data_IF_975287471559
#
_entry.id   IF_975287471559
#
_cell.length_a   1.000
_cell.length_b   1.000
_cell.length_c   1.000
_cell.angle_alpha   90.00
_cell.angle_beta   90.00
_cell.angle_gamma   90.00
#
_symmetry.space_group_name_H-M   'P 1'
#
loop_
_entity.id
_entity.type
_entity.pdbx_description
1 polymer ?
#
# COMPACT_ATOMS: atom_id res chain seq x y z
N UNK A 1 42.87 38.74 0.85
CA UNK A 1 41.49 38.90 -0.23
C UNK A 1 40.51 37.94 0.23
N UNK A 2 39.60 39.15 1.09
CA UNK A 2 38.40 38.15 1.90
C UNK A 2 37.06 37.94 1.26
N UNK A 3 36.67 36.66 1.10
CA UNK A 3 35.39 36.42 0.23
C UNK A 3 34.25 37.15 0.76
N UNK A 4 34.03 38.34 -0.13
CA UNK A 4 32.66 38.91 0.84
C UNK A 4 31.67 38.07 0.26
N UNK A 5 31.10 36.94 1.44
CA UNK A 5 29.96 36.53 1.32
C UNK A 5 28.35 37.09 1.30
N UNK A 6 27.63 36.80 0.63
CA UNK A 6 26.83 37.83 0.10
C UNK A 6 25.26 36.93 0.86
N UNK A 7 25.22 37.74 1.61
CA UNK A 7 24.16 37.38 2.72
C UNK A 7 22.51 37.60 2.29
N UNK A 8 22.31 37.82 0.55
CA UNK A 8 21.13 37.74 0.11
C UNK A 8 20.84 36.31 -0.93
N UNK A 9 22.26 35.74 -1.22
CA UNK A 9 22.17 34.62 -1.46
C UNK A 9 22.22 33.17 -0.78
N UNK A 10 22.92 33.40 0.43
CA UNK A 10 22.30 33.01 1.55
C UNK A 10 21.29 32.68 2.81
N UNK A 11 20.44 33.83 2.07
CA UNK A 11 19.05 33.87 2.13
C UNK A 11 17.67 32.88 1.62
N UNK A 12 18.44 32.70 0.22
CA UNK A 12 17.68 31.70 -0.73
C UNK A 12 18.45 30.75 -1.04
N UNK A 13 19.49 30.00 -0.35
CA UNK A 13 19.99 28.70 -0.18
C UNK A 13 19.59 28.05 0.46
N UNK A 14 18.61 28.18 1.94
CA UNK A 14 18.09 27.86 3.04
C UNK A 14 16.69 27.35 2.42
N UNK A 15 16.02 28.48 1.63
CA UNK A 15 14.51 27.68 1.58
C UNK A 15 14.53 26.74 0.38
N UNK A 16 15.17 27.22 -0.77
CA UNK A 16 15.56 26.09 -1.61
C UNK A 16 16.07 24.80 -1.37
N UNK A 17 16.99 24.58 -0.81
CA UNK A 17 17.32 23.04 0.34
C UNK A 17 15.74 22.87 0.97
N UNK A 18 15.27 23.50 1.70
CA UNK A 18 14.40 22.61 2.31
C UNK A 18 12.88 22.47 1.30
N UNK A 19 12.56 23.31 0.23
CA UNK A 19 11.90 22.72 -0.88
C UNK A 19 12.67 21.34 -1.70
N UNK A 20 13.71 21.26 -1.55
CA UNK A 20 14.07 20.10 -2.65
C UNK A 20 13.90 18.96 -1.42
N UNK A 21 14.44 19.16 -0.23
CA UNK A 21 14.50 18.10 0.99
C UNK A 21 12.94 17.76 1.14
N UNK A 22 12.14 18.74 0.79
CA UNK A 22 10.70 18.41 0.79
C UNK A 22 9.52 17.78 -0.34
N UNK A 23 10.28 18.08 -0.94
CA UNK A 23 9.76 17.63 -2.44
C UNK A 23 9.70 16.45 -2.61
N UNK A 24 10.73 15.34 -2.55
CA UNK A 24 10.13 13.63 -2.49
C UNK A 24 9.46 13.52 -2.23
N UNK A 25 9.18 13.77 -0.21
CA UNK A 25 8.42 12.89 0.57
C UNK A 25 6.98 13.68 0.35
N UNK A 26 6.89 14.83 -0.30
CA UNK A 26 5.68 15.32 -0.35
C UNK A 26 4.84 14.74 -2.17
N UNK A 27 6.00 14.68 -2.92
CA UNK A 27 5.55 13.83 -4.02
C UNK A 27 4.91 12.73 -3.49
N UNK A 28 6.13 11.42 -3.31
CA UNK A 28 5.57 10.41 -2.49
C UNK A 28 4.09 10.19 -1.58
N UNK A 29 4.04 11.10 -1.20
CA UNK A 29 2.70 11.23 0.09
C UNK A 29 1.38 11.42 -1.32
N UNK A 30 1.84 12.37 -2.20
CA UNK A 30 0.66 12.96 -3.21
C UNK A 30 0.56 11.86 -3.55
N UNK A 31 1.20 10.85 -4.36
CA UNK A 31 1.21 9.99 -5.39
C UNK A 31 0.41 8.31 -4.57
N UNK A 32 0.78 7.87 -3.59
CA UNK A 32 0.63 7.13 -2.83
C UNK A 32 -0.37 6.75 -1.46
N UNK A 33 -0.78 7.99 -0.95
CA UNK A 33 -1.75 8.08 0.31
C UNK A 33 -2.58 9.04 0.20
N UNK A 34 -2.14 10.15 -0.89
CA UNK A 34 -3.32 11.46 -0.89
C UNK A 34 -4.79 10.65 -1.44
N UNK A 35 -5.73 11.61 -0.80
CA UNK A 35 -7.42 11.35 -1.55
C UNK A 35 -7.52 11.94 -2.98
N UNK A 36 -6.47 12.34 -3.29
CA UNK A 36 -6.36 13.36 -4.54
C UNK A 36 -5.61 12.71 -5.86
N UNK A 37 -6.30 12.37 -6.72
CA UNK A 37 -4.93 11.66 -8.44
C UNK A 37 -5.07 10.29 -7.99
N UNK A 38 -5.98 9.61 -7.43
CA UNK A 38 -6.52 8.18 -7.60
C UNK A 38 -8.16 8.45 -7.52
N UNK A 39 -8.69 7.65 -8.68
CA UNK A 39 -10.08 7.60 -9.06
C UNK A 39 -10.49 6.01 -9.17
N UNK A 40 -11.01 5.15 -8.33
CA UNK A 40 -11.01 3.78 -8.59
C UNK A 40 -11.58 3.74 -9.64
N UNK A 41 -11.56 2.56 -10.75
CA UNK A 41 -12.16 2.42 -11.87
C UNK A 41 -13.30 1.84 -11.42
N UNK A 42 -14.66 1.76 -12.13
CA UNK A 42 -15.98 1.54 -12.24
C UNK A 42 -15.43 -0.66 -12.04
N UNK A 43 -16.94 -0.92 -11.64
CA UNK A 43 -16.96 -2.69 -11.50
C UNK A 43 -16.34 -3.07 -10.31
N UNK A 44 -15.73 -2.06 -9.36
CA UNK A 44 -14.69 -2.65 -8.21
C UNK A 44 -15.76 -3.60 -7.42
N UNK A 45 -15.53 -4.57 -6.76
CA UNK A 45 -15.86 -4.91 -5.47
C UNK A 45 -16.58 -3.58 -4.41
N UNK A 46 -17.88 -4.07 -4.14
CA UNK A 46 -18.95 -3.00 -2.83
C UNK A 46 -17.74 -3.03 -2.01
N UNK A 47 -17.60 -1.86 -1.64
CA UNK A 47 -17.75 -2.07 0.34
C UNK A 47 -18.69 -2.27 1.27
N UNK A 48 -18.47 -3.37 2.17
CA UNK A 48 -19.28 -3.62 2.91
C UNK A 48 -18.54 -2.71 4.57
N UNK A 49 -19.54 -2.04 5.12
CA UNK A 49 -19.75 -1.39 6.45
C UNK A 49 -18.63 -3.25 7.52
N UNK A 50 -17.71 -1.98 8.10
CA UNK A 50 -17.56 -3.28 9.54
C UNK A 50 -16.25 -3.39 9.15
N UNK A 51 -15.52 -4.98 9.95
CA UNK A 51 -14.37 -5.23 10.10
C UNK A 51 -14.22 -5.71 8.79
N UNK A 52 -12.74 -5.85 8.04
CA UNK A 52 -12.52 -6.13 6.69
C UNK A 52 -10.93 -7.31 6.59
N UNK A 53 -10.93 -8.75 6.91
CA UNK A 53 -9.72 -9.66 6.81
C UNK A 53 -8.80 -9.02 5.41
N UNK A 54 -7.85 -9.01 5.24
CA UNK A 54 -6.77 -8.74 4.20
C UNK A 54 -5.99 -9.66 4.70
N UNK A 55 -5.55 -10.41 3.74
CA UNK A 55 -3.87 -11.19 3.44
C UNK A 55 -3.29 -10.45 2.67
N UNK A 56 -2.03 -10.41 2.99
CA UNK A 56 -0.57 -9.47 2.96
C UNK A 56 0.42 -10.75 2.81
N UNK A 57 1.20 -10.27 1.63
CA UNK A 57 2.40 -11.31 1.27
C UNK A 57 3.33 -10.21 1.02
N UNK A 58 3.35 -8.96 0.30
CA UNK A 58 4.19 -8.24 -0.13
C UNK A 58 4.70 -7.11 0.37
N UNK A 59 4.85 -6.26 0.37
CA UNK A 59 5.34 -4.64 1.07
C UNK A 59 4.68 -4.61 2.40
N UNK A 60 3.41 -4.77 2.33
CA UNK A 60 2.38 -4.47 3.11
C UNK A 60 2.05 -5.36 4.72
N UNK A 61 3.48 -6.42 4.51
CA UNK A 61 4.19 -7.24 5.56
C UNK A 61 5.00 -6.37 6.77
N UNK A 62 5.52 -5.46 6.02
CA UNK A 62 6.17 -4.17 6.98
C UNK A 62 4.98 -3.36 8.19
N UNK A 63 5.60 -3.50 9.05
CA UNK A 63 4.42 -2.74 10.36
C UNK A 63 4.26 -1.50 9.73
N UNK A 64 5.37 -0.46 9.69
CA UNK A 64 5.76 0.77 9.11
C UNK A 64 5.28 1.06 8.31
N UNK A 65 5.02 0.40 6.99
CA UNK A 65 4.06 0.72 5.86
C UNK A 65 2.48 0.44 6.31
N UNK A 66 2.40 -0.57 6.82
CA UNK A 66 0.83 -0.58 7.09
C UNK A 66 0.75 0.75 7.66
N UNK A 67 1.25 0.91 8.71
CA UNK A 67 1.07 2.43 9.46
C UNK A 67 0.93 3.63 8.95
N UNK A 68 2.36 3.69 7.91
CA UNK A 68 1.93 4.98 7.46
C UNK A 68 1.01 5.10 6.06
N UNK A 69 0.12 3.65 5.44
CA UNK A 69 -0.89 3.47 4.48
C UNK A 69 -2.77 3.73 5.40
N UNK A 70 -2.57 3.08 6.81
CA UNK A 70 -3.93 3.15 7.33
C UNK A 70 -3.94 4.01 8.75
N UNK A 71 -2.95 4.50 8.81
CA UNK A 71 -2.88 5.39 9.99
C UNK A 71 -2.80 5.25 11.19
N UNK A 72 -2.45 3.80 11.53
CA UNK A 72 -2.64 3.26 12.79
C UNK A 72 -1.63 2.38 12.54
N UNK A 73 -0.65 1.69 13.95
CA UNK A 73 -0.51 -0.02 13.64
C UNK A 73 -1.69 -1.04 13.77
N UNK A 74 -1.30 -1.80 12.45
CA UNK A 74 -1.83 -2.87 12.80
C UNK A 74 -1.30 -4.07 13.22
N UNK A 75 -1.87 -4.91 13.66
CA UNK A 75 -1.83 -6.31 14.25
C UNK A 75 -1.88 -7.24 13.33
N UNK A 76 -0.63 -7.87 13.04
CA UNK A 76 -1.19 -9.41 11.88
C UNK A 76 -0.69 -10.39 12.65
N UNK A 77 -1.86 -11.48 12.04
CA UNK A 77 -1.93 -13.06 12.53
C UNK A 77 -1.06 -13.85 11.05
N UNK A 78 -0.19 -15.25 11.65
CA UNK A 78 0.47 -15.09 10.52
C UNK A 78 -0.54 -15.63 9.38
N UNK A 79 -0.97 -16.25 8.38
CA UNK A 79 -1.86 -16.83 7.35
C UNK A 79 -1.29 -17.70 6.23
N UNK A 80 -2.15 -18.32 5.46
CA UNK A 80 -1.40 -19.38 4.33
C UNK A 80 -2.53 -19.10 3.27
N UNK A 81 -1.98 -19.00 1.63
CA UNK A 81 -3.20 -18.57 0.80
C UNK A 81 -2.91 -20.24 0.17
N UNK A 82 -3.56 -21.18 0.27
CA UNK A 82 -3.56 -22.38 -0.57
C UNK A 82 -4.20 -22.02 -2.24
N UNK A 83 -3.50 -22.74 -3.18
CA UNK A 83 -3.61 -22.93 -4.37
C UNK A 83 -3.00 -21.80 -5.51
N UNK A 84 -2.16 -21.09 -4.67
CA UNK A 84 -1.21 -19.93 -5.58
C UNK A 84 0.26 -20.10 -5.41
N UNK A 85 0.79 -20.01 -5.57
CA UNK A 85 2.30 -19.33 -6.36
C UNK A 85 2.58 -17.89 -6.36
N UNK A 86 3.36 -17.68 -5.39
CA UNK A 86 4.25 -16.44 -6.23
C UNK A 86 5.33 -16.10 -6.40
N UNK A 87 5.40 -15.07 -7.56
CA UNK A 87 6.82 -15.13 -8.22
C UNK A 87 6.74 -13.26 -7.64
N UNK A 88 7.74 -12.94 -6.83
CA UNK A 88 8.29 -11.57 -6.73
C UNK A 88 6.93 -10.78 -6.29
N UNK A 89 6.43 -9.90 -6.55
CA UNK A 89 5.04 -9.21 -5.61
C UNK A 89 3.82 -9.85 -6.95
N UNK A 90 3.73 -11.02 -7.19
CA UNK A 90 2.36 -11.47 -8.36
C UNK A 90 1.81 -12.63 -7.56
N UNK A 91 0.80 -12.76 -7.59
CA UNK A 91 0.10 -14.45 -7.39
C UNK A 91 -0.53 -15.08 -8.58
N UNK A 92 -0.19 -16.36 -8.78
CA UNK A 92 -0.34 -16.73 -9.81
C UNK A 92 -1.34 -18.09 -9.45
N UNK A 93 -2.22 -18.46 -10.04
CA UNK A 93 -2.01 -20.06 -9.77
C UNK A 93 -1.65 -21.00 -9.63
N UNK A 94 -1.61 -22.21 -8.92
CA UNK A 94 -0.78 -23.45 -8.49
C UNK A 94 -1.68 -24.13 -7.57
N UNK A 95 -1.95 -25.07 -8.13
CA UNK A 95 -3.15 -25.92 -7.41
C UNK A 95 -1.62 -27.17 -7.26
N UNK A 96 -2.13 -27.42 -5.39
CA UNK A 96 -1.23 -27.93 -4.53
C UNK A 96 -0.12 -27.20 -3.76
N UNK A 97 0.20 -25.85 -4.68
CA UNK A 97 1.11 -24.73 -3.80
C UNK A 97 0.25 -24.26 -3.07
N UNK A 98 1.25 -23.55 -1.55
CA UNK A 98 0.60 -21.96 -1.12
C UNK A 98 1.48 -21.13 -0.18
N UNK A 99 1.30 -19.73 -0.11
CA UNK A 99 1.96 -19.06 -0.17
C UNK A 99 1.70 -18.85 1.52
N UNK A 100 2.42 -18.41 2.16
CA UNK A 100 2.81 -17.42 3.67
C UNK A 100 2.91 -16.16 3.64
N UNK A 101 2.16 -15.40 4.37
CA UNK A 101 1.94 -14.79 4.42
C UNK A 101 1.20 -14.26 5.94
N UNK A 102 0.42 -13.05 5.99
CA UNK A 102 -0.36 -12.84 7.14
C UNK A 102 -1.48 -12.07 6.84
N UNK A 103 -2.34 -12.17 7.99
CA UNK A 103 -3.98 -11.75 8.01
C UNK A 103 -3.87 -10.55 8.69
N UNK A 104 -4.46 -9.71 8.42
CA UNK A 104 -4.54 -8.32 8.86
C UNK A 104 -6.62 -7.63 9.04
N UNK A 105 -6.76 -7.04 10.10
CA UNK A 105 -7.83 -6.58 10.29
C UNK A 105 -8.02 -4.94 10.18
N UNK A 106 -8.84 -4.85 8.77
CA UNK A 106 -9.09 -3.63 8.77
C UNK A 106 -10.32 -2.79 8.59
N UNK A 107 -10.51 -1.79 9.11
CA UNK A 107 -12.09 -0.90 8.79
C UNK A 107 -11.94 -0.63 7.57
N UNK A 108 -13.32 -0.11 7.12
CA UNK A 108 -13.43 -0.11 5.59
C UNK A 108 -12.65 1.60 5.27
N UNK A 109 -12.77 2.68 5.94
CA UNK A 109 -11.60 3.47 5.69
C UNK A 109 -10.05 3.46 5.65
N UNK A 110 -9.90 2.33 6.06
CA UNK A 110 -8.41 1.79 6.25
C UNK A 110 -8.32 0.92 4.64
N UNK A 111 -9.67 0.04 4.74
CA UNK A 111 -9.50 -1.00 3.04
C UNK A 111 -8.90 0.08 1.93
N UNK A 112 -9.76 1.42 2.14
CA UNK A 112 -10.04 2.37 1.40
C UNK A 112 -8.65 3.21 1.00
N UNK A 113 -7.87 3.26 2.16
CA UNK A 113 -6.42 3.26 1.96
C UNK A 113 -5.52 2.47 1.49
N UNK A 114 -5.78 1.35 2.12
CA UNK A 114 -5.43 -0.18 1.07
C UNK A 114 -5.16 0.00 -0.35
N UNK A 115 -6.54 0.27 -0.97
CA UNK A 115 -6.71 0.33 -2.46
C UNK A 115 -5.90 1.75 -2.97
N UNK A 116 -5.64 2.29 -2.30
CA UNK A 116 -5.38 3.53 -2.95
C UNK A 116 -4.05 3.06 -2.86
N UNK A 117 -2.58 2.81 -1.81
CA UNK A 117 -1.55 2.43 -1.89
C UNK A 117 -1.43 1.60 -3.32
N UNK A 118 -2.01 0.39 -3.04
CA UNK A 118 -1.82 -0.29 -4.49
C UNK A 118 -2.44 -0.26 -5.53
N UNK A 119 -3.14 1.20 -5.89
CA UNK A 119 -3.87 1.59 -7.01
C UNK A 119 -4.89 0.14 -7.60
N UNK A 120 -5.69 0.00 -7.09
CA UNK A 120 -6.36 -0.78 -7.18
C UNK A 120 -7.02 -0.36 -8.94
N UNK A 121 -7.19 -1.74 -9.45
CA UNK A 121 -7.69 -2.03 -10.87
C UNK A 121 -6.50 -0.93 -12.15
N UNK A 122 -5.67 -0.29 -11.48
CA UNK A 122 -4.41 -0.10 -12.48
C UNK A 122 -3.61 -1.03 -12.13
N UNK A 123 -2.83 -1.47 -10.58
CA UNK A 123 -1.73 -2.18 -10.67
C UNK A 123 -2.23 -3.62 -10.26
N UNK A 124 -3.26 -3.47 -9.34
CA UNK A 124 -4.00 -5.03 -8.56
C UNK A 124 -5.27 -4.58 -8.76
N UNK A 125 -6.27 -5.85 -8.58
CA UNK A 125 -7.09 -6.64 -8.40
C UNK A 125 -7.44 -7.02 -7.07
N UNK A 126 -9.18 -6.22 -6.19
CA UNK A 126 -9.17 -7.19 -4.87
C UNK A 126 -9.84 -8.25 -5.71
N UNK A 127 -9.62 -9.26 -4.69
CA UNK A 127 -10.40 -10.71 -4.93
C UNK A 127 -10.78 -11.09 -3.47
N UNK A 128 -11.68 -11.97 -3.17
CA UNK A 128 -12.23 -12.57 -2.01
C UNK A 128 -11.64 -13.83 -2.31
N UNK A 129 -10.84 -14.38 -1.33
CA UNK A 129 -10.21 -15.86 -1.39
C UNK A 129 -10.47 -16.55 -0.04
N UNK A 130 -9.81 -17.69 0.16
CA UNK A 130 -10.08 -18.43 1.37
C UNK A 130 -8.78 -18.97 1.53
N UNK A 131 -8.56 -18.76 2.66
CA UNK A 131 -7.34 -18.76 3.27
C UNK A 131 -7.52 -20.47 4.23
N UNK A 132 -6.30 -20.89 4.04
CA UNK A 132 -6.32 -22.22 4.85
C UNK A 132 -6.96 -22.56 6.15
N UNK A 133 -7.09 -21.47 6.83
CA UNK A 133 -7.90 -21.83 8.23
C UNK A 133 -9.57 -21.24 7.91
N UNK A 134 -9.83 -21.20 6.50
CA UNK A 134 -11.06 -21.10 6.07
C UNK A 134 -11.61 -19.51 6.37
N UNK A 135 -10.78 -18.93 6.74
CA UNK A 135 -10.88 -17.56 6.68
C UNK A 135 -11.57 -16.87 5.37
N UNK A 136 -12.54 -16.05 4.75
CA UNK A 136 -12.26 -15.27 3.70
C UNK A 136 -11.48 -13.84 4.27
N UNK A 137 -10.75 -13.58 3.03
CA UNK A 137 -10.06 -12.42 3.16
C UNK A 137 -9.80 -11.75 1.78
N UNK A 138 -9.65 -10.56 1.56
CA UNK A 138 -9.50 -9.58 0.63
C UNK A 138 -8.11 -10.09 0.24
N UNK A 139 -7.62 -10.45 -1.17
CA UNK A 139 -6.17 -10.40 -1.75
C UNK A 139 -6.11 -9.75 -2.60
N UNK A 140 -4.63 -8.73 -2.43
CA UNK A 140 -4.58 -8.00 -3.96
C UNK A 140 -3.93 -9.04 -4.81
N UNK A 141 -4.13 -9.04 -6.28
CA UNK A 141 -3.34 -9.83 -7.14
C UNK A 141 -3.03 -8.69 -8.25
N UNK A 142 -1.91 -8.96 -9.17
CA UNK A 142 -1.54 -8.18 -10.13
C UNK A 142 -2.38 -8.15 -11.24
N UNK A 143 -2.94 -6.81 -11.58
CA UNK A 143 -3.87 -6.69 -12.87
C UNK A 143 -2.92 -7.58 -14.31
N UNK A 144 -3.21 -8.64 -14.94
CA UNK A 144 -2.62 -8.76 -16.06
C UNK A 144 -2.43 -7.68 -16.93
N UNK A 145 -1.43 -8.04 -17.73
CA UNK A 145 -0.99 -6.78 -18.74
C UNK A 145 -1.86 -7.33 -19.96
#
# INVERSE_FOLDING_TARGET
MTRAENPRLRRLVLPLAALLLLAPPLYLWWSLLSPWGYVAPPGLPPYTEGPHAVFVYGTLRQPLVRRVVTGRRLESVPAVLPGYRRTGLDLSPAPGESVAGERIRVSTPELRRLDRYERLGIRYDRVRLSLADGTEAWVYRRVAP
#
